data_IF_789751845039
#
_entry.id   IF_789751845039
#
_cell.length_a   1.000
_cell.length_b   1.000
_cell.length_c   1.000
_cell.angle_alpha   90.00
_cell.angle_beta   90.00
_cell.angle_gamma   90.00
#
_symmetry.space_group_name_H-M   'P 1'
#
loop_
_entity.id
_entity.type
_entity.pdbx_description
1 polymer ?
#
# COMPACT_ATOMS: atom_id res chain seq x y z
N UNK A 1 -12.18 5.02 -3.22
CA UNK A 1 -12.05 4.19 -1.28
C UNK A 1 -11.25 3.73 -1.44
N UNK A 2 -10.86 3.09 -2.66
CA UNK A 2 -9.54 2.23 -2.52
C UNK A 2 -8.06 2.80 -2.31
N UNK A 3 -7.96 4.33 -2.66
CA UNK A 3 -6.69 4.66 -2.27
C UNK A 3 -6.29 4.94 -1.17
N UNK A 4 -7.30 5.33 -0.29
CA UNK A 4 -7.18 5.49 1.08
C UNK A 4 -6.82 3.86 2.19
N UNK A 5 -7.67 2.77 1.34
CA UNK A 5 -6.96 1.28 1.86
C UNK A 5 -5.58 1.21 1.70
N UNK A 6 -5.30 1.25 -0.14
CA UNK A 6 -3.90 1.45 -0.28
C UNK A 6 -2.59 2.39 0.82
N UNK A 7 -3.03 3.35 0.74
CA UNK A 7 -2.05 4.23 1.47
C UNK A 7 -2.25 3.55 3.17
N UNK A 8 -3.56 3.36 4.14
CA UNK A 8 -3.38 2.61 5.32
C UNK A 8 -2.47 1.35 4.96
N UNK A 9 -2.60 0.41 3.88
CA UNK A 9 -1.99 -0.79 4.10
C UNK A 9 -0.36 -0.87 3.77
N UNK A 10 0.24 0.97 2.89
CA UNK A 10 1.51 1.20 2.72
C UNK A 10 2.14 1.11 4.47
N UNK A 11 1.19 2.36 4.98
CA UNK A 11 1.39 2.56 6.56
C UNK A 11 1.58 1.33 7.24
N UNK A 12 0.64 0.58 7.45
CA UNK A 12 0.70 -0.80 7.99
C UNK A 12 2.43 -1.81 7.61
N UNK A 13 2.54 -1.65 6.70
CA UNK A 13 4.09 -1.82 6.07
C UNK A 13 5.31 -1.31 6.80
N UNK A 14 4.97 0.11 6.75
CA UNK A 14 5.97 1.24 7.34
C UNK A 14 6.10 0.68 8.80
N UNK A 15 5.35 0.56 9.43
CA UNK A 15 4.73 0.40 10.69
C UNK A 15 5.66 -1.17 11.11
N UNK A 16 5.67 -2.00 10.60
CA UNK A 16 6.29 -3.21 10.84
C UNK A 16 7.71 -2.80 10.71
N UNK A 17 8.82 -1.89 9.89
CA UNK A 17 9.82 -1.80 9.52
C UNK A 17 10.08 -0.83 10.55
N UNK A 18 9.40 0.29 11.16
CA UNK A 18 10.00 0.66 12.59
C UNK A 18 9.81 -0.08 13.36
N UNK A 19 8.95 -1.19 14.08
CA UNK A 19 8.45 -1.38 14.69
C UNK A 19 10.14 -2.97 15.12
N UNK A 20 10.38 -3.38 13.64
CA UNK A 20 11.85 -4.14 13.32
C UNK A 20 13.05 -2.92 13.72
N UNK A 21 12.82 -2.31 13.38
CA UNK A 21 14.12 -1.15 13.51
C UNK A 21 14.15 -0.93 15.41
N UNK A 22 13.22 -0.77 16.11
CA UNK A 22 13.24 -0.67 17.56
C UNK A 22 13.27 -2.41 18.25
N UNK A 23 13.99 -2.96 17.64
CA UNK A 23 13.71 -4.59 17.73
C UNK A 23 12.63 -5.60 18.84
N UNK A 24 11.48 -4.73 18.50
CA UNK A 24 9.95 -5.17 19.04
C UNK A 24 9.42 -6.06 17.80
N UNK A 25 10.08 -6.17 17.19
CA UNK A 25 9.24 -7.36 16.42
C UNK A 25 10.75 -7.91 15.57
N UNK A 26 11.59 -9.58 15.63
CA UNK A 26 12.66 -10.24 15.47
C UNK A 26 11.96 -11.17 14.80
N UNK A 27 11.39 -11.05 13.45
CA UNK A 27 11.01 -12.13 12.11
C UNK A 27 11.38 -11.86 11.04
N UNK A 28 12.21 -13.15 10.41
CA UNK A 28 11.84 -12.62 8.89
C UNK A 28 10.51 -12.57 7.96
N UNK A 29 9.56 -12.77 9.32
CA UNK A 29 8.29 -12.95 8.26
C UNK A 29 7.61 -11.76 9.04
N UNK A 30 8.17 -10.87 9.92
CA UNK A 30 7.69 -9.13 9.53
C UNK A 30 8.04 -8.40 8.25
N UNK A 31 9.81 -8.47 7.73
CA UNK A 31 10.26 -8.38 6.93
C UNK A 31 9.47 -8.39 5.59
N UNK A 32 9.15 -9.65 5.48
CA UNK A 32 8.02 -10.07 4.16
C UNK A 32 7.04 -9.22 4.26
N UNK A 33 6.36 -9.54 5.60
CA UNK A 33 4.64 -8.69 5.55
C UNK A 33 5.05 -6.94 5.40
N UNK A 34 6.17 -6.64 5.33
CA UNK A 34 6.25 -4.64 5.63
C UNK A 34 6.54 -5.19 4.02
N UNK A 35 7.41 -5.65 3.27
CA UNK A 35 8.03 -5.67 1.90
C UNK A 35 6.44 -5.74 1.28
N UNK A 36 5.39 -6.65 1.07
CA UNK A 36 4.31 -7.56 0.87
C UNK A 36 3.07 -5.91 1.05
N UNK A 37 3.17 -5.49 2.26
CA UNK A 37 2.09 -4.63 2.77
C UNK A 37 2.54 -3.57 1.58
N UNK A 38 3.37 -2.52 1.45
CA UNK A 38 4.07 -1.50 0.82
C UNK A 38 3.93 -2.10 -0.93
N UNK A 39 4.51 -3.32 -1.36
CA UNK A 39 4.10 -3.47 -3.08
C UNK A 39 2.86 -3.39 -2.99
N UNK A 40 1.78 -4.16 -2.48
CA UNK A 40 0.07 -4.33 -3.01
C UNK A 40 -0.67 -2.95 -1.87
N UNK A 41 0.03 -2.35 -1.08
CA UNK A 41 -0.88 -0.87 -1.06
C UNK A 41 -0.62 0.31 -1.97
N UNK A 42 0.67 0.20 -2.91
CA UNK A 42 1.47 1.03 -3.99
C UNK A 42 0.54 -0.04 -4.81
N UNK A 43 0.44 -1.02 -5.38
CA UNK A 43 0.01 -1.72 -6.62
C UNK A 43 -2.02 -1.09 -6.10
N UNK A 44 -2.52 -1.29 -5.43
CA UNK A 44 -3.81 -0.61 -5.24
C UNK A 44 -3.83 0.71 -5.42
N UNK A 45 -3.43 1.54 -4.59
CA UNK A 45 -3.39 2.93 -5.08
C UNK A 45 -3.40 3.40 -6.85
N UNK A 46 -2.43 2.49 -7.60
CA UNK A 46 -2.06 2.35 -9.35
C UNK A 46 -3.34 2.36 -9.58
N UNK A 47 -3.94 0.85 -9.46
CA UNK A 47 -5.12 0.69 -9.81
C UNK A 47 -6.32 1.36 -9.84
N UNK A 48 -6.56 2.08 -8.54
CA UNK A 48 -7.65 3.15 -8.46
C UNK A 48 -7.06 4.43 -9.12
N UNK A 49 -6.24 4.96 -9.47
CA UNK A 49 -5.34 6.00 -10.02
C UNK A 49 -6.42 5.84 -11.60
N UNK A 50 -5.66 5.10 -12.37
CA UNK A 50 -5.87 4.19 -13.46
C UNK A 50 -7.71 4.41 -13.30
N UNK A 51 -8.35 3.16 -12.86
CA UNK A 51 -9.83 3.62 -12.87
C UNK A 51 -10.07 4.87 -13.18
N UNK A 52 -9.89 6.31 -12.46
CA UNK A 52 -10.34 7.52 -12.05
C UNK A 52 -10.05 8.13 -13.70
N UNK A 53 -8.93 7.83 -14.31
CA UNK A 53 -8.30 8.94 -15.14
C UNK A 53 -9.52 7.69 -16.48
N UNK A 54 -9.61 6.75 -16.39
CA UNK A 54 -10.44 6.11 -17.35
C UNK A 54 -11.90 6.39 -17.45
N UNK A 55 -12.55 6.84 -16.20
CA UNK A 55 -13.61 7.19 -16.02
C UNK A 55 -13.86 8.79 -16.30
N UNK A 56 -13.00 9.78 -16.56
CA UNK A 56 -12.68 10.86 -16.58
C UNK A 56 -13.15 11.08 -18.32
N UNK A 57 -12.20 10.33 -18.97
CA UNK A 57 -12.22 9.94 -20.36
C UNK A 57 -12.99 9.97 -20.99
N UNK A 58 -13.66 8.79 -20.77
CA UNK A 58 -15.23 8.16 -21.15
C UNK A 58 -16.25 9.43 -20.76
N UNK A 59 -16.21 9.85 -20.06
CA UNK A 59 -17.26 11.31 -19.62
C UNK A 59 -16.82 12.39 -20.29
N UNK A 60 -16.03 12.87 -21.41
CA UNK A 60 -15.49 13.90 -22.29
C UNK A 60 -16.43 13.26 -23.45
N UNK A 61 -16.03 12.19 -23.98
CA UNK A 61 -16.70 11.58 -25.60
C UNK A 61 -17.79 12.08 -25.51
#
# INVERSE_FOLDING_TARGET
MTTRIGALIILAGVALIVARALNWVDSEAADIAATLGIVVGALAIAIDGENADASGKASSE
#
